data_IF_072154736618
#
_entry.id   IF_072154736618
#
_cell.length_a   1.000
_cell.length_b   1.000
_cell.length_c   1.000
_cell.angle_alpha   90.00
_cell.angle_beta   90.00
_cell.angle_gamma   90.00
#
_symmetry.space_group_name_H-M   'P 1'
#
loop_
_entity.id
_entity.type
_entity.pdbx_description
1 polymer ?
#
# COMPACT_ATOMS: atom_id res chain seq x y z
N UNK A 1 6.28 -29.71 50.91
CA UNK A 1 5.80 -28.30 50.27
C UNK A 1 5.59 -28.22 49.21
N UNK A 2 4.65 -27.84 48.21
CA UNK A 2 4.12 -27.93 46.75
C UNK A 2 4.20 -26.50 46.43
N UNK A 3 5.02 -25.64 46.37
CA UNK A 3 4.74 -24.08 45.78
C UNK A 3 4.38 -24.32 44.71
N UNK A 4 2.88 -24.84 44.03
CA UNK A 4 2.34 -24.80 43.13
C UNK A 4 2.06 -22.95 43.02
N UNK A 5 2.61 -22.08 42.85
CA UNK A 5 2.42 -20.78 42.07
C UNK A 5 1.33 -21.18 40.91
N UNK A 6 0.04 -21.22 41.66
CA UNK A 6 -1.02 -20.47 40.69
C UNK A 6 -0.66 -19.62 39.51
N UNK A 7 -0.38 -20.03 38.19
CA UNK A 7 -0.11 -19.12 37.36
C UNK A 7 -1.73 -17.87 37.26
N UNK A 8 -1.62 -17.29 38.02
CA UNK A 8 -3.13 -15.93 38.30
C UNK A 8 -3.82 -16.16 36.62
N UNK A 9 -4.92 -17.17 36.00
CA UNK A 9 -5.59 -16.61 35.11
C UNK A 9 -5.20 -15.24 34.78
N UNK A 10 -4.59 -14.90 33.70
CA UNK A 10 -4.40 -13.28 33.23
C UNK A 10 -5.99 -13.68 32.02
N UNK A 11 -7.31 -12.80 32.45
CA UNK A 11 -7.80 -12.36 32.02
C UNK A 11 -7.57 -12.15 30.64
N UNK A 12 -7.97 -12.73 29.35
CA UNK A 12 -7.69 -12.37 27.97
C UNK A 12 -7.65 -10.77 27.87
N UNK A 13 -6.84 -9.75 27.87
CA UNK A 13 -6.82 -8.53 27.68
C UNK A 13 -7.65 -8.25 25.94
N UNK A 14 -8.72 -7.59 25.87
CA UNK A 14 -9.65 -7.79 24.83
C UNK A 14 -8.82 -6.77 23.80
N UNK A 15 -7.60 -6.20 24.30
CA UNK A 15 -6.91 -5.17 23.90
C UNK A 15 -6.25 -5.70 22.30
N UNK A 16 -5.64 -6.50 22.87
CA UNK A 16 -5.18 -7.49 21.26
C UNK A 16 -5.54 -7.24 20.38
N UNK A 17 -7.31 -8.26 20.61
CA UNK A 17 -8.05 -8.38 19.50
C UNK A 17 -8.97 -7.33 18.85
N UNK A 18 -8.64 -5.95 19.91
CA UNK A 18 -9.51 -4.62 19.05
C UNK A 18 -7.86 -4.12 18.09
N UNK A 19 -6.50 -4.29 18.55
CA UNK A 19 -5.23 -3.66 17.63
C UNK A 19 -5.39 -4.67 17.07
N UNK A 20 -5.38 -5.93 16.52
CA UNK A 20 -5.55 -6.70 15.37
C UNK A 20 -6.37 -7.04 14.80
N UNK A 21 -7.70 -5.90 14.90
CA UNK A 21 -8.84 -6.07 14.15
C UNK A 21 -8.66 -4.36 13.15
N UNK A 22 -7.88 -3.42 13.91
CA UNK A 22 -8.04 -2.41 14.35
C UNK A 22 -6.39 -2.05 12.78
N UNK A 23 -5.55 -3.31 13.08
CA UNK A 23 -4.93 -3.06 11.66
C UNK A 23 -4.77 -3.84 10.39
N UNK A 24 -6.45 -4.81 10.74
CA UNK A 24 -7.11 -5.21 9.67
C UNK A 24 -7.52 -4.33 9.03
N UNK A 25 -8.67 -3.23 9.60
CA UNK A 25 -9.36 -2.44 8.69
C UNK A 25 -8.84 -1.20 8.32
N UNK A 26 -7.64 -0.44 8.76
CA UNK A 26 -6.80 -0.04 8.53
C UNK A 26 -6.19 0.04 6.92
N UNK A 27 -5.53 -1.33 6.86
CA UNK A 27 -4.94 -2.21 5.63
C UNK A 27 -5.80 -2.37 4.98
N UNK A 28 -7.42 -3.10 5.06
CA UNK A 28 -8.40 -2.90 3.79
C UNK A 28 -8.87 -1.49 3.08
N UNK A 29 -8.71 -0.66 4.37
CA UNK A 29 -9.14 0.71 3.73
C UNK A 29 -7.87 1.31 2.65
N UNK A 30 -7.08 1.01 2.91
CA UNK A 30 -5.85 1.78 2.07
C UNK A 30 -5.73 0.78 1.00
N UNK A 31 -5.57 -0.34 0.99
CA UNK A 31 -6.60 -1.25 -0.28
C UNK A 31 -7.06 -0.67 -1.53
N UNK A 32 -8.46 -0.49 -0.55
CA UNK A 32 -9.62 0.35 -1.48
C UNK A 32 -9.27 1.57 -1.97
N UNK A 33 -8.60 2.31 -0.82
CA UNK A 33 -7.80 3.77 -1.96
C UNK A 33 -6.76 3.93 -2.68
N UNK A 34 -5.72 2.16 -2.47
CA UNK A 34 -5.06 2.26 -3.36
C UNK A 34 -5.12 1.93 -4.78
N UNK A 35 -6.20 1.25 -4.95
CA UNK A 35 -7.15 0.65 -6.27
C UNK A 35 -7.91 1.87 -6.91
N UNK A 36 -9.06 2.77 -6.36
CA UNK A 36 -9.45 3.70 -6.66
C UNK A 36 -8.28 4.60 -7.04
N UNK A 37 -6.84 4.82 -6.40
CA UNK A 37 -6.08 6.12 -6.67
C UNK A 37 -5.65 5.61 -7.74
N UNK A 38 -5.33 4.61 -8.05
CA UNK A 38 -4.43 3.96 -10.08
C UNK A 38 -5.20 4.11 -10.80
N UNK A 39 -6.75 4.23 -10.27
CA UNK A 39 -8.29 4.45 -11.31
C UNK A 39 -8.36 5.67 -11.12
N UNK A 40 -8.24 6.42 -11.23
CA UNK A 40 -8.50 7.50 -11.05
C UNK A 40 -6.75 8.61 -11.80
N UNK A 41 -5.89 8.07 -10.98
CA UNK A 41 -4.72 8.22 -11.39
C UNK A 41 -4.66 8.00 -13.21
N UNK A 42 -4.62 6.96 -13.35
CA UNK A 42 -4.85 6.15 -14.73
C UNK A 42 -5.80 6.86 -16.00
N UNK A 43 -7.01 7.52 -15.56
CA UNK A 43 -7.90 8.12 -16.29
C UNK A 43 -7.50 8.75 -17.30
N UNK A 44 -5.73 9.47 -16.79
CA UNK A 44 -5.41 10.39 -17.99
C UNK A 44 -4.87 9.24 -19.51
N UNK A 45 -5.30 8.19 -19.07
CA UNK A 45 -4.80 7.34 -20.49
C UNK A 45 -6.07 7.41 -21.64
N UNK A 46 -7.16 7.23 -20.85
CA UNK A 46 -8.66 7.38 -21.60
C UNK A 46 -8.77 8.13 -22.92
N UNK A 47 -7.81 9.83 -22.55
CA UNK A 47 -7.88 10.43 -23.61
C UNK A 47 -6.48 10.71 -24.21
N UNK A 48 -5.49 9.16 -24.22
CA UNK A 48 -4.19 9.24 -24.64
C UNK A 48 -3.19 10.84 -24.33
N UNK A 49 -3.22 11.06 -22.92
CA UNK A 49 -2.39 12.29 -21.92
C UNK A 49 -3.14 13.73 -22.38
N UNK A 50 -4.32 13.43 -22.91
CA UNK A 50 -5.23 14.61 -22.97
C UNK A 50 -5.41 15.45 -21.82
N UNK A 51 -5.60 14.70 -20.98
CA UNK A 51 -5.81 14.88 -19.09
C UNK A 51 -7.05 15.30 -19.37
N UNK A 52 -8.28 15.14 -20.34
CA UNK A 52 -9.23 15.71 -19.76
C UNK A 52 -10.48 14.89 -18.93
N UNK A 53 -10.44 14.00 -19.07
CA UNK A 53 -11.16 13.20 -17.94
C UNK A 53 -10.57 13.02 -16.69
N UNK A 54 -8.94 13.40 -16.69
CA UNK A 54 -8.29 13.57 -15.07
C UNK A 54 -8.76 14.29 -14.76
N UNK A 55 -8.54 15.70 -15.63
CA UNK A 55 -8.91 16.51 -14.81
C UNK A 55 -10.15 17.29 -14.46
N UNK A 56 -11.66 16.71 -15.53
CA UNK A 56 -12.65 16.41 -14.60
C UNK A 56 -13.12 15.75 -13.40
N UNK A 57 -12.03 14.64 -12.97
CA UNK A 57 -12.26 13.57 -12.05
C UNK A 57 -11.83 14.65 -10.93
N UNK A 58 -10.96 15.02 -11.00
CA UNK A 58 -9.74 16.16 -10.13
C UNK A 58 -10.23 17.17 -9.54
N UNK A 59 -11.71 17.94 -10.76
CA UNK A 59 -11.81 19.38 -10.40
C UNK A 59 -13.17 18.61 -9.49
N UNK A 60 -14.08 17.64 -9.70
CA UNK A 60 -15.08 17.08 -8.75
C UNK A 60 -14.40 16.85 -7.26
N UNK A 61 -13.20 16.53 -7.08
CA UNK A 61 -12.29 16.11 -6.06
C UNK A 61 -11.73 17.31 -5.36
N UNK A 62 -11.20 18.16 -5.75
CA UNK A 62 -11.38 20.06 -5.79
C UNK A 62 -12.60 20.49 -5.10
N UNK A 63 -14.10 20.54 -5.70
CA UNK A 63 -14.95 21.41 -5.50
C UNK A 63 -15.56 20.73 -4.72
N UNK A 64 -15.69 19.56 -3.90
CA UNK A 64 -16.17 18.88 -2.85
C UNK A 64 -14.92 19.03 -1.83
N UNK A 65 -14.02 19.27 -1.89
CA UNK A 65 -12.79 19.45 -0.95
C UNK A 65 -12.49 18.25 -0.27
N UNK A 66 -12.49 17.04 -1.30
CA UNK A 66 -12.67 16.23 -1.10
C UNK A 66 -10.79 15.70 -1.13
N UNK A 67 -9.86 16.57 -1.94
CA UNK A 67 -8.40 16.43 -1.80
C UNK A 67 -8.02 17.07 -0.22
N UNK A 68 -8.52 18.06 -0.15
CA UNK A 68 -7.98 18.72 1.01
C UNK A 68 -8.08 18.21 2.14
N UNK A 69 -9.28 17.21 2.32
CA UNK A 69 -9.69 16.76 3.59
C UNK A 69 -9.59 15.21 3.50
N UNK A 70 -9.72 14.66 2.41
CA UNK A 70 -9.30 13.11 1.79
C UNK A 70 -7.70 13.35 2.19
N UNK A 71 -6.73 13.73 1.50
CA UNK A 71 -5.56 13.46 1.59
C UNK A 71 -4.86 13.39 3.06
N UNK A 72 -5.52 14.58 4.34
CA UNK A 72 -4.71 14.44 5.34
C UNK A 72 -5.08 12.92 5.97
N UNK A 73 -6.48 12.95 5.98
CA UNK A 73 -6.99 11.98 6.37
C UNK A 73 -6.62 10.24 6.36
N UNK A 74 -6.23 10.07 4.67
CA UNK A 74 -5.54 8.84 4.13
C UNK A 74 -4.05 8.64 4.74
N UNK A 75 -3.32 9.98 4.84
CA UNK A 75 -1.92 10.26 5.62
C UNK A 75 -2.07 9.85 7.39
N UNK A 76 -2.71 10.28 7.75
CA UNK A 76 -3.26 9.76 9.37
C UNK A 76 -3.68 7.96 9.45
N UNK A 77 -4.44 7.52 8.47
CA UNK A 77 -4.54 5.99 8.32
C UNK A 77 -3.29 5.58 8.14
N UNK A 78 -2.69 6.03 6.99
CA UNK A 78 -1.29 5.16 6.91
C UNK A 78 -0.21 5.64 8.31
N UNK A 79 -0.42 6.39 8.87
CA UNK A 79 0.47 6.14 9.87
C UNK A 79 -0.27 5.62 11.20
N UNK A 80 -1.21 5.28 11.28
CA UNK A 80 -2.10 4.23 12.16
C UNK A 80 -1.91 3.15 11.75
N UNK A 81 -1.90 2.48 10.30
CA UNK A 81 -1.62 1.16 9.66
C UNK A 81 -0.38 1.16 10.15
N UNK A 82 0.95 1.98 9.67
CA UNK A 82 2.22 1.59 10.47
C UNK A 82 2.47 1.35 11.80
N UNK A 83 1.60 2.38 12.45
CA UNK A 83 1.81 2.16 14.11
C UNK A 83 1.39 0.35 14.37
N UNK A 84 0.22 0.07 14.28
CA UNK A 84 -0.25 -0.88 14.13
C UNK A 84 0.43 -2.34 13.68
N UNK A 85 0.80 -2.08 12.22
CA UNK A 85 1.26 -2.82 11.95
C UNK A 85 3.07 -3.28 12.22
N UNK A 86 3.58 -2.00 12.58
CA UNK A 86 5.26 -2.46 13.28
C UNK A 86 5.20 -3.07 14.54
N UNK A 87 4.30 -3.70 15.61
CA UNK A 87 4.31 -4.28 16.50
C UNK A 87 4.88 -5.87 15.99
N UNK A 88 4.59 -5.77 15.19
CA UNK A 88 4.75 -7.45 14.12
C UNK A 88 5.98 -7.31 13.38
N UNK A 89 7.07 -6.41 13.44
CA UNK A 89 8.12 -6.07 13.01
C UNK A 89 9.46 -6.29 13.70
N UNK A 90 10.21 -6.92 13.43
CA UNK A 90 11.80 -7.35 13.74
C UNK A 90 12.64 -6.03 14.02
N UNK A 91 12.61 -5.78 15.07
CA UNK A 91 13.10 -4.47 14.95
C UNK A 91 15.06 -4.43 15.82
N UNK A 92 14.97 -5.63 16.37
CA UNK A 92 16.29 -5.93 16.75
C UNK A 92 17.03 -6.83 16.23
N UNK A 93 18.01 -6.79 15.43
CA UNK A 93 19.00 -7.48 14.64
C UNK A 93 19.31 -8.94 14.57
N UNK A 94 19.25 -9.59 16.20
CA UNK A 94 19.10 -10.98 16.26
C UNK A 94 17.85 -11.36 15.86
N UNK A 95 16.53 -10.72 16.15
CA UNK A 95 15.20 -11.01 15.30
C UNK A 95 15.39 -11.07 14.06
N UNK A 96 15.69 -9.95 13.39
CA UNK A 96 16.31 -9.96 12.26
C UNK A 96 17.10 -11.28 11.34
N UNK A 97 18.11 -11.14 12.21
CA UNK A 97 18.69 -12.36 11.35
C UNK A 97 18.47 -13.61 11.78
N UNK A 98 17.51 -13.95 12.97
CA UNK A 98 16.27 -15.59 13.40
C UNK A 98 15.89 -15.43 12.32
N UNK A 99 14.53 -14.36 11.68
CA UNK A 99 13.55 -14.57 10.39
C UNK A 99 14.61 -14.45 9.49
N UNK A 100 15.28 -14.24 9.01
CA UNK A 100 16.00 -14.61 7.39
C UNK A 100 17.00 -15.52 7.86
N UNK A 101 17.73 -16.07 8.71
CA UNK A 101 17.86 -17.48 8.58
C UNK A 101 16.76 -18.67 8.46
N UNK A 102 15.75 -18.28 9.11
CA UNK A 102 14.54 -19.36 9.06
C UNK A 102 13.67 -19.33 7.60
N UNK A 103 13.95 -17.90 7.08
CA UNK A 103 13.04 -17.87 5.98
C UNK A 103 13.95 -18.42 4.39
N UNK A 104 15.13 -18.42 4.76
CA UNK A 104 15.88 -18.64 4.33
C UNK A 104 16.18 -21.15 4.08
N UNK A 105 15.63 -21.21 5.26
CA UNK A 105 15.68 -22.80 5.53
C UNK A 105 14.45 -23.36 5.21
N UNK A 106 13.43 -22.73 5.45
CA UNK A 106 12.14 -23.44 5.33
C UNK A 106 11.94 -23.21 3.80
N UNK A 107 12.73 -22.24 2.51
CA UNK A 107 11.93 -21.93 1.67
C UNK A 107 10.60 -21.57 0.98
N UNK A 108 9.82 -21.30 1.94
CA UNK A 108 8.20 -21.20 1.78
C UNK A 108 8.17 -19.85 1.16
N UNK A 109 7.44 -20.17 0.25
CA UNK A 109 6.71 -18.50 -0.49
C UNK A 109 5.93 -17.58 0.48
N UNK A 110 5.04 -18.18 1.50
CA UNK A 110 4.36 -16.86 1.93
C UNK A 110 5.40 -16.36 3.06
N UNK A 111 5.89 -16.91 3.83
CA UNK A 111 6.95 -16.35 4.57
C UNK A 111 8.26 -15.34 3.73
N UNK A 112 8.50 -15.53 2.65
CA UNK A 112 9.44 -14.49 1.80
C UNK A 112 8.32 -13.53 1.48
N UNK A 113 6.67 -14.01 0.95
CA UNK A 113 5.98 -12.78 0.79
C UNK A 113 5.91 -11.95 1.64
N UNK A 114 6.27 -11.98 2.93
CA UNK A 114 6.13 -11.79 4.65
C UNK A 114 7.14 -10.75 4.64
N UNK A 115 8.57 -11.17 4.45
CA UNK A 115 9.60 -10.59 4.49
C UNK A 115 9.81 -9.44 3.35
N UNK A 116 9.05 -9.71 1.79
CA UNK A 116 9.02 -8.47 0.95
C UNK A 116 7.83 -7.50 1.61
N UNK A 117 6.67 -8.06 2.34
CA UNK A 117 5.45 -6.92 2.49
C UNK A 117 6.51 -6.28 4.16
N UNK A 118 7.28 -6.52 5.08
CA UNK A 118 7.43 -5.77 5.23
C UNK A 118 8.92 -5.20 4.64
N UNK A 119 9.58 -4.99 3.75
CA UNK A 119 10.70 -4.28 3.51
C UNK A 119 9.88 -3.13 2.84
N UNK A 120 9.00 -3.60 2.12
CA UNK A 120 8.42 -2.72 1.39
C UNK A 120 7.33 -1.72 2.35
N UNK A 121 6.93 -2.27 3.70
CA UNK A 121 6.34 -1.21 4.12
C UNK A 121 7.31 0.27 5.24
N UNK A 122 8.63 -0.30 5.27
CA UNK A 122 9.71 0.97 5.30
C UNK A 122 9.48 1.79 3.83
N UNK A 123 9.95 0.73 2.58
CA UNK A 123 9.89 1.87 1.62
C UNK A 123 8.98 3.07 0.72
N UNK A 124 7.97 2.44 1.60
CA UNK A 124 6.60 3.23 1.27
C UNK A 124 5.93 4.45 2.49
N UNK A 125 6.94 3.83 3.40
CA UNK A 125 6.21 5.10 4.60
C UNK A 125 7.12 5.97 4.17
N UNK A 126 8.46 5.98 3.91
CA UNK A 126 8.94 7.17 3.30
C UNK A 126 8.70 7.58 1.79
N UNK A 127 8.83 6.87 1.08
CA UNK A 127 8.18 7.75 -0.19
C UNK A 127 6.93 8.19 -0.85
N UNK A 128 5.87 7.10 0.10
CA UNK A 128 4.70 7.49 -0.11
C UNK A 128 4.14 8.44 1.15
N UNK A 129 5.16 8.92 2.19
CA UNK A 129 5.12 10.24 2.71
C UNK A 129 5.59 11.30 1.69
N UNK A 130 6.80 11.14 1.48
CA UNK A 130 6.99 12.26 0.51
C UNK A 130 5.79 12.63 -0.65
N UNK A 131 5.48 11.52 -1.24
CA UNK A 131 4.73 11.42 -2.16
C UNK A 131 3.12 12.27 -1.67
N UNK A 132 3.05 11.84 -0.80
CA UNK A 132 1.35 12.82 0.07
C UNK A 132 2.04 14.27 0.06
N UNK A 133 3.17 14.62 0.85
CA UNK A 133 3.27 15.99 1.00
C UNK A 133 3.21 16.95 0.07
N UNK A 134 4.24 16.40 -1.15
CA UNK A 134 4.28 17.47 -2.07
C UNK A 134 3.48 17.40 -3.43
N UNK A 135 1.95 16.37 -3.16
CA UNK A 135 0.48 16.44 -3.95
C UNK A 135 -0.18 17.32 -3.61
N UNK A 136 -0.44 17.58 -1.58
CA UNK A 136 -1.13 17.86 -1.33
C UNK A 136 -0.85 19.43 -0.74
N UNK A 137 0.44 19.66 -1.04
CA UNK A 137 0.81 21.16 -0.69
C UNK A 137 0.87 21.70 -2.17
N UNK A 138 0.70 21.16 -3.34
CA UNK A 138 0.39 21.58 -4.78
C UNK A 138 -0.47 21.00 -5.14
N UNK A 139 -1.44 22.04 -4.72
CA UNK A 139 -3.48 21.49 -5.32
C UNK A 139 -3.14 23.13 -5.77
N UNK A 140 -4.32 22.98 -6.78
CA UNK A 140 -4.94 21.55 -7.70
C UNK A 140 -4.58 20.66 -8.41
N UNK A 141 -4.76 19.43 -8.05
CA UNK A 141 -4.18 18.68 -8.92
C UNK A 141 -4.77 18.59 -10.45
N UNK A 142 -3.81 18.61 -11.33
CA UNK A 142 -4.35 18.66 -12.94
C UNK A 142 -3.15 17.75 -13.66
N UNK A 143 -3.41 16.86 -14.68
CA UNK A 143 -2.89 16.07 -15.54
C UNK A 143 -1.38 17.35 -15.86
N UNK A 144 -1.05 18.32 -16.37
CA UNK A 144 -0.30 19.43 -16.45
C UNK A 144 0.55 19.23 -15.42
N UNK A 145 0.13 20.12 -14.10
CA UNK A 145 0.90 19.57 -12.78
C UNK A 145 1.86 18.26 -12.87
N UNK A 146 1.27 17.40 -12.63
CA UNK A 146 1.29 15.56 -12.63
C UNK A 146 2.36 15.27 -13.59
N UNK A 147 2.24 15.78 -14.42
CA UNK A 147 2.60 15.44 -16.28
C UNK A 147 4.27 16.21 -15.97
N UNK A 148 4.53 17.63 -15.34
CA UNK A 148 5.40 18.76 -15.08
C UNK A 148 6.29 17.84 -13.91
N UNK A 149 5.87 17.22 -12.43
CA UNK A 149 6.72 16.82 -12.11
C UNK A 149 7.42 15.14 -12.39
N UNK A 150 6.25 14.42 -13.20
CA UNK A 150 6.85 13.56 -13.74
C UNK A 150 8.12 13.50 -14.48
N UNK A 151 8.24 14.47 -15.40
CA UNK A 151 8.75 14.77 -16.16
C UNK A 151 10.15 15.58 -15.77
N UNK A 152 10.44 16.42 -15.07
CA UNK A 152 11.17 16.78 -14.01
C UNK A 152 11.90 16.03 -13.07
N UNK A 153 13.53 16.13 -12.81
CA UNK A 153 14.58 15.28 -12.08
C UNK A 153 14.19 14.21 -11.78
N UNK A 154 14.26 13.60 -10.82
CA UNK A 154 14.51 12.52 -10.29
C UNK A 154 12.55 11.55 -9.78
N UNK A 155 12.07 12.19 -10.25
CA UNK A 155 10.64 11.95 -9.77
C UNK A 155 10.29 11.01 -10.69
N UNK A 156 10.41 10.51 -11.93
CA UNK A 156 10.34 9.72 -12.84
C UNK A 156 10.49 8.30 -12.02
N UNK A 157 11.79 8.39 -11.66
CA UNK A 157 13.07 7.12 -10.93
C UNK A 157 11.85 6.93 -10.09
N UNK A 158 11.63 8.03 -8.78
CA UNK A 158 10.83 8.12 -7.54
C UNK A 158 9.38 7.01 -7.93
N UNK A 159 9.18 7.56 -9.01
CA UNK A 159 7.19 6.83 -9.04
C UNK A 159 8.07 5.12 -9.41
N UNK A 160 8.74 4.77 -10.37
CA UNK A 160 9.06 3.77 -10.63
C UNK A 160 9.56 2.87 -9.86
N UNK A 161 10.19 2.90 -8.51
CA UNK A 161 9.84 2.77 -7.21
C UNK A 161 9.07 2.40 -6.46
N UNK A 162 8.39 3.60 -6.28
CA UNK A 162 6.95 3.70 -5.37
C UNK A 162 6.42 2.61 -6.00
N UNK A 163 6.09 2.32 -7.57
CA UNK A 163 4.89 1.71 -7.83
C UNK A 163 4.90 0.17 -7.46
N UNK A 164 6.15 -0.48 -7.94
CA UNK A 164 6.48 -2.02 -7.33
C UNK A 164 6.43 -2.15 -5.97
N UNK A 165 6.61 -1.07 -5.33
CA UNK A 165 6.86 -1.48 -3.71
C UNK A 165 5.07 -1.73 -3.03
N UNK A 166 4.58 -0.01 -3.41
CA UNK A 166 3.05 -0.08 -3.10
C UNK A 166 2.43 -1.21 -3.57
N UNK A 167 2.74 -1.69 -5.21
CA UNK A 167 1.51 -2.67 -5.73
C UNK A 167 1.63 -4.32 -4.85
N UNK A 168 3.24 -4.18 -5.08
CA UNK A 168 3.55 -5.80 -4.22
C UNK A 168 2.71 -5.52 -2.48
N UNK A 169 2.59 -4.50 -1.89
CA UNK A 169 2.47 -4.40 -0.32
C UNK A 169 0.68 -4.76 -0.59
N UNK A 170 -0.10 -4.15 -1.29
CA UNK A 170 -1.31 -4.37 -1.38
C UNK A 170 -1.71 -5.22 -2.25
N UNK A 171 -1.47 -6.22 -2.77
CA UNK A 171 -1.81 -7.79 -3.28
C UNK A 171 -1.57 -8.17 -1.78
N UNK A 172 -0.07 -8.46 -1.57
CA UNK A 172 0.43 -9.69 -0.91
C UNK A 172 -0.40 -9.27 0.37
N UNK A 173 -0.95 -8.15 1.11
CA UNK A 173 -1.53 -7.67 2.09
C UNK A 173 -2.87 -8.39 2.01
N UNK A 174 -3.68 -8.20 1.12
CA UNK A 174 -5.15 -8.32 0.72
C UNK A 174 -5.16 -9.95 0.78
N UNK A 175 -4.27 -10.74 0.29
CA UNK A 175 -4.34 -12.09 0.05
C UNK A 175 -4.17 -12.64 1.75
N UNK A 176 -3.24 -12.00 2.37
CA UNK A 176 -2.53 -12.43 3.71
C UNK A 176 -4.36 -12.27 4.90
N UNK A 177 -4.74 -10.74 4.79
CA UNK A 177 -6.11 -10.46 5.27
C UNK A 177 -7.10 -11.68 4.88
N UNK A 178 -7.45 -11.94 3.48
CA UNK A 178 -7.98 -12.86 2.91
C UNK A 178 -7.89 -14.59 4.02
N UNK A 179 -6.27 -14.91 3.94
CA UNK A 179 -6.56 -16.18 4.55
C UNK A 179 -6.78 -16.29 6.24
N UNK A 180 -6.20 -14.92 6.43
CA UNK A 180 -6.23 -14.83 8.61
C UNK A 180 -7.46 -14.73 8.79
N UNK A 181 -8.58 -14.40 7.82
CA UNK A 181 -10.26 -14.06 8.33
C UNK A 181 -10.56 -15.00 7.72
N UNK A 182 -10.36 -16.54 7.19
CA UNK A 182 -10.86 -17.59 6.85
C UNK A 182 -11.65 -17.45 5.56
N UNK A 183 -11.46 -16.27 4.98
CA UNK A 183 -12.31 -16.24 3.46
C UNK A 183 -11.50 -17.28 2.49
N UNK A 184 -10.35 -17.62 2.81
CA UNK A 184 -8.96 -18.17 1.74
C UNK A 184 -9.10 -19.18 2.41
N UNK A 185 -9.24 -20.47 2.37
CA UNK A 185 -8.96 -21.57 2.42
C UNK A 185 -8.14 -22.59 1.96
N UNK A 186 -7.81 -23.72 2.19
CA UNK A 186 -6.65 -24.75 1.33
C UNK A 186 -7.12 -25.20 0.29
N UNK A 187 -8.48 -25.41 -0.11
CA UNK A 187 -8.88 -25.72 -1.32
C UNK A 187 -8.99 -24.35 -2.23
N UNK A 188 -9.31 -23.62 -1.61
CA UNK A 188 -9.08 -22.27 -2.84
C UNK A 188 -7.95 -21.21 -3.17
N UNK A 189 -6.92 -21.19 -2.43
CA UNK A 189 -5.48 -21.41 -1.80
C UNK A 189 -4.70 -20.92 -3.47
N UNK A 190 -4.52 -22.09 -4.14
CA UNK A 190 -4.10 -21.56 -5.17
C UNK A 190 -4.64 -20.83 -6.56
N UNK A 191 -6.43 -20.77 -6.40
CA UNK A 191 -7.19 -19.54 -7.13
C UNK A 191 -6.19 -18.18 -6.79
N UNK A 192 -6.70 -17.79 -5.16
CA UNK A 192 -6.52 -16.96 -4.68
C UNK A 192 -5.53 -16.11 -4.94
N UNK A 193 -3.83 -17.14 -5.14
CA UNK A 193 -2.76 -16.37 -5.03
C UNK A 193 -2.34 -16.11 -6.97
N UNK A 194 -3.14 -17.16 -7.56
CA UNK A 194 -3.08 -16.76 -8.97
C UNK A 194 -3.84 -15.56 -9.63
N UNK A 195 -4.92 -15.33 -8.77
CA UNK A 195 -5.77 -14.10 -8.58
C UNK A 195 -5.05 -12.76 -8.04
N UNK A 196 -4.50 -12.95 -7.53
CA UNK A 196 -3.79 -12.14 -6.70
C UNK A 196 -2.65 -11.31 -7.44
N UNK A 197 -1.48 -12.58 -7.47
CA UNK A 197 -0.62 -12.38 -8.72
C UNK A 197 -1.32 -11.45 -10.29
N UNK A 198 -2.12 -11.65 -10.76
CA UNK A 198 -2.76 -11.18 -12.15
C UNK A 198 -3.32 -9.69 -11.81
N UNK A 199 -3.90 -9.57 -10.72
CA UNK A 199 -4.68 -8.14 -9.96
C UNK A 199 -3.20 -7.14 -10.17
N UNK A 200 -2.08 -7.92 -9.29
CA UNK A 200 -0.70 -7.28 -8.79
C UNK A 200 -0.03 -6.69 -10.37
N UNK A 201 -0.45 -7.41 -11.28
CA UNK A 201 0.41 -7.45 -12.27
C UNK A 201 -0.55 -6.39 -13.31
N UNK A 202 -1.77 -6.73 -13.47
CA UNK A 202 -2.36 -5.72 -14.25
C UNK A 202 -2.18 -4.41 -13.57
N UNK A 203 -2.11 -4.20 -12.35
CA UNK A 203 -2.37 -2.79 -11.68
C UNK A 203 -0.71 -1.77 -11.89
N UNK A 204 0.28 -3.15 -11.68
CA UNK A 204 1.41 -2.98 -12.17
C UNK A 204 1.50 -1.90 -13.83
N UNK A 205 1.01 -2.72 -14.47
CA UNK A 205 1.10 -2.87 -16.22
C UNK A 205 0.38 -1.83 -16.24
N UNK A 206 -1.00 -1.09 -15.74
CA UNK A 206 -1.73 -0.07 -15.84
C UNK A 206 -1.37 1.39 -15.39
N UNK A 207 -0.41 1.14 -13.93
CA UNK A 207 0.50 2.03 -13.80
C UNK A 207 2.07 2.21 -14.64
N UNK A 208 2.92 1.72 -15.18
CA UNK A 208 3.66 1.60 -16.04
C UNK A 208 3.35 2.39 -17.11
N UNK A 209 2.53 2.48 -18.09
CA UNK A 209 1.83 2.77 -18.73
C UNK A 209 0.89 4.32 -18.64
N UNK A 210 0.80 4.37 -17.14
CA UNK A 210 0.79 5.68 -16.97
C UNK A 210 1.85 6.51 -16.92
N UNK A 211 2.55 6.17 -16.38
CA UNK A 211 4.07 6.86 -15.84
C UNK A 211 4.52 6.96 -17.32
N UNK A 212 4.56 6.39 -18.59
CA UNK A 212 4.50 6.80 -19.35
C UNK A 212 3.70 7.77 -20.24
N UNK A 213 2.58 7.40 -20.08
CA UNK A 213 2.12 8.74 -20.73
C UNK A 213 1.84 10.05 -20.28
N UNK A 214 2.41 10.31 -18.76
CA UNK A 214 2.57 11.46 -17.99
C UNK A 214 3.82 12.12 -18.72
N UNK A 215 4.73 10.98 -18.82
CA UNK A 215 6.01 11.44 -19.30
C UNK A 215 6.45 11.99 -20.43
N UNK A 216 5.68 11.09 -21.38
CA UNK A 216 5.56 11.78 -22.98
C UNK A 216 4.72 12.22 -23.27
N UNK A 217 3.20 11.93 -23.40
CA UNK A 217 1.99 12.38 -24.09
C UNK A 217 1.50 13.84 -23.57
N UNK A 218 1.68 13.77 -22.05
CA UNK A 218 1.38 15.13 -20.79
C UNK A 218 2.35 16.16 -21.23
N UNK A 219 1.41 17.41 -22.15
CA UNK A 219 2.58 18.24 -22.10
C UNK A 219 2.25 19.14 -21.01
N UNK A 220 3.82 19.32 -20.33
CA UNK A 220 3.65 20.50 -19.58
C UNK A 220 3.19 21.96 -20.09
N UNK A 221 2.33 22.70 -18.92
CA UNK A 221 2.30 24.16 -19.42
C UNK A 221 3.25 24.85 -18.79
#
# INVERSE_FOLDING_TARGET
MSDQTLAARVEPVRTDAYLDFFQMLTGVLLVLFMWMHMILVASVNLDFGGGRVMNWIAHFFEATYMAQLGGPMIFLTMLAHFVLASRKLPFQAREQKAIWAHSKRMNHLDTWLWMVQAATAFIILVMGSIHMWVVLTNLPITAARSGARIQTGWWLLFYMVLLPMIELHVGIGIYRIGVKWGYIKRANRSFFHSLENKVTLVFITIGAITLFTFYVLVKPM
#
